data_IF_906134322498
#
_entry.id   IF_906134322498
#
_cell.length_a   1.000
_cell.length_b   1.000
_cell.length_c   1.000
_cell.angle_alpha   90.00
_cell.angle_beta   90.00
_cell.angle_gamma   90.00
#
_symmetry.space_group_name_H-M   'P 1'
#
loop_
_entity.id
_entity.type
_entity.pdbx_description
1 polymer ?
#
# COMPACT_ATOMS: atom_id res chain seq x y z
N UNK A 1 -19.32 -10.10 20.08
CA UNK A 1 -18.52 -9.07 20.31
C UNK A 1 -18.69 -7.80 19.50
N UNK A 2 -19.57 -6.96 19.30
CA UNK A 2 -19.42 -5.50 18.99
C UNK A 2 -18.16 -5.03 18.88
N UNK A 3 -17.49 -5.05 18.30
CA UNK A 3 -16.04 -3.96 18.36
C UNK A 3 -16.56 -2.45 18.89
N UNK A 4 -16.48 -2.04 19.73
CA UNK A 4 -16.83 -0.86 20.19
C UNK A 4 -15.83 0.16 19.75
N UNK A 5 -16.95 0.77 18.16
CA UNK A 5 -16.75 1.94 17.25
C UNK A 5 -16.19 3.08 18.07
N UNK A 6 -14.90 3.07 18.39
CA UNK A 6 -14.47 4.98 18.88
C UNK A 6 -14.47 5.34 17.94
N UNK A 7 -15.06 6.99 17.84
CA UNK A 7 -14.27 7.87 17.13
C UNK A 7 -13.25 8.26 17.30
N UNK A 8 -12.54 7.99 15.87
CA UNK A 8 -11.26 8.35 15.69
C UNK A 8 -11.25 9.77 16.24
N UNK A 9 -12.03 10.63 15.77
CA UNK A 9 -11.69 12.15 16.72
C UNK A 9 -11.48 12.36 18.33
N UNK A 10 -12.12 11.21 18.83
CA UNK A 10 -12.23 11.10 20.63
C UNK A 10 -10.71 10.24 20.52
N UNK A 11 -10.43 9.34 19.89
CA UNK A 11 -8.89 8.85 20.22
C UNK A 11 -8.04 10.13 19.72
N UNK A 12 -7.80 10.96 18.79
CA UNK A 12 -6.74 11.67 18.73
C UNK A 12 -6.49 12.86 20.03
N UNK A 13 -7.70 13.32 20.08
CA UNK A 13 -8.29 14.10 21.47
C UNK A 13 -7.56 14.02 23.03
N UNK A 14 -7.89 12.33 23.20
CA UNK A 14 -7.24 11.87 24.12
C UNK A 14 -5.82 11.27 24.35
N UNK A 15 -5.33 11.28 23.34
CA UNK A 15 -3.91 10.99 22.51
C UNK A 15 -2.89 12.75 22.61
N UNK A 16 -3.93 13.68 22.16
CA UNK A 16 -3.35 14.74 22.05
C UNK A 16 -3.18 15.34 23.76
N UNK A 17 -4.08 15.09 24.21
CA UNK A 17 -3.85 15.77 25.94
C UNK A 17 -2.96 14.68 27.16
N UNK A 18 -3.23 13.30 27.00
CA UNK A 18 -2.13 12.09 27.31
C UNK A 18 -0.84 13.33 26.84
N UNK A 19 -0.13 13.34 25.40
CA UNK A 19 1.09 13.42 24.92
C UNK A 19 1.33 15.49 25.55
N UNK A 20 0.45 16.26 25.50
CA UNK A 20 0.98 17.33 25.74
C UNK A 20 0.99 17.64 27.48
N UNK A 21 0.33 17.13 28.77
CA UNK A 21 0.47 16.55 29.83
C UNK A 21 2.06 16.42 29.99
N UNK A 22 2.22 15.26 29.67
CA UNK A 22 3.55 14.56 29.60
C UNK A 22 4.84 15.43 28.98
N UNK A 23 4.68 16.12 28.14
CA UNK A 23 5.91 17.69 27.63
C UNK A 23 5.46 18.59 27.72
N UNK A 24 4.52 19.07 28.42
CA UNK A 24 4.65 20.66 28.89
C UNK A 24 5.21 21.41 30.08
N UNK A 25 5.92 20.54 30.29
CA UNK A 25 6.78 20.45 31.60
C UNK A 25 8.25 20.77 31.68
N UNK A 26 8.49 19.73 30.14
CA UNK A 26 10.08 19.68 29.50
C UNK A 26 10.43 20.61 29.07
N UNK A 27 11.59 21.04 29.48
CA UNK A 27 12.55 22.02 29.00
C UNK A 27 13.81 22.15 27.64
N UNK A 28 13.72 20.25 27.20
CA UNK A 28 14.42 20.06 26.33
C UNK A 28 13.44 18.64 25.59
N UNK A 29 13.80 18.34 24.66
CA UNK A 29 13.17 16.90 23.84
C UNK A 29 11.87 16.93 23.35
N UNK A 30 11.25 18.11 23.45
CA UNK A 30 9.67 17.80 23.32
C UNK A 30 9.35 17.25 22.31
N UNK A 31 9.59 17.13 21.08
CA UNK A 31 9.40 16.08 20.33
C UNK A 31 9.65 15.00 20.25
N UNK A 32 11.40 14.60 20.25
CA UNK A 32 11.41 13.53 20.68
C UNK A 32 10.60 12.82 21.73
N UNK A 33 10.24 13.20 22.76
CA UNK A 33 9.49 12.58 24.02
C UNK A 33 7.67 12.47 23.45
N UNK A 34 7.28 13.31 22.46
CA UNK A 34 5.86 13.41 21.82
C UNK A 34 6.15 12.23 21.37
N UNK A 35 7.12 11.79 20.39
CA UNK A 35 7.21 10.32 19.32
C UNK A 35 7.55 9.46 20.70
N UNK A 36 8.20 9.34 21.41
CA UNK A 36 8.11 8.24 22.08
C UNK A 36 7.12 8.08 22.98
N UNK A 37 6.00 8.84 22.85
CA UNK A 37 4.89 8.94 23.53
C UNK A 37 3.57 8.01 22.47
N UNK A 38 3.51 8.30 21.71
CA UNK A 38 3.57 7.94 19.83
C UNK A 38 3.51 6.64 19.88
N UNK A 39 4.91 5.91 19.74
CA UNK A 39 5.41 5.06 19.38
C UNK A 39 6.53 4.77 20.09
N UNK A 40 6.27 4.10 21.20
CA UNK A 40 7.84 3.72 22.04
C UNK A 40 8.33 2.91 21.51
N UNK A 41 7.95 1.61 20.51
CA UNK A 41 8.52 0.78 20.33
C UNK A 41 9.45 1.14 19.06
N UNK A 42 9.19 2.16 18.17
CA UNK A 42 9.93 2.61 16.89
C UNK A 42 10.51 4.07 17.22
N UNK A 43 10.20 4.59 18.30
CA UNK A 43 10.56 6.11 18.95
C UNK A 43 11.84 6.54 18.36
N UNK A 44 12.79 5.71 18.52
CA UNK A 44 14.44 6.06 18.70
C UNK A 44 14.86 5.67 16.85
N UNK A 45 14.41 4.96 16.33
CA UNK A 45 14.69 4.86 14.62
C UNK A 45 13.97 6.10 14.59
N UNK A 46 12.35 6.25 14.61
CA UNK A 46 11.71 7.55 14.14
C UNK A 46 12.65 8.65 14.04
N UNK A 47 13.00 8.83 15.55
CA UNK A 47 14.27 10.19 15.70
C UNK A 47 15.19 10.17 15.05
N UNK A 48 16.07 9.44 15.12
CA UNK A 48 17.08 9.03 14.15
C UNK A 48 16.71 8.92 12.67
N UNK A 49 15.75 8.62 12.41
CA UNK A 49 15.90 8.75 10.99
C UNK A 49 15.65 10.51 10.47
N UNK A 50 14.78 10.97 11.37
CA UNK A 50 14.50 12.04 10.73
C UNK A 50 15.42 13.42 11.82
N UNK A 51 16.26 12.72 12.30
CA UNK A 51 17.34 13.37 12.88
C UNK A 51 16.94 14.40 14.04
N UNK A 52 16.46 13.97 14.81
CA UNK A 52 15.19 14.40 16.18
C UNK A 52 16.39 14.08 17.49
N UNK A 53 16.96 15.57 18.33
CA UNK A 53 17.78 15.03 19.37
C UNK A 53 16.73 15.04 20.46
N UNK A 54 17.04 14.24 21.43
CA UNK A 54 16.41 14.17 22.60
C UNK A 54 16.76 15.36 23.81
N UNK A 55 17.99 15.80 23.44
CA UNK A 55 18.49 17.43 23.88
C UNK A 55 17.74 18.24 23.40
N UNK A 56 17.51 18.41 21.74
CA UNK A 56 16.82 19.54 21.91
C UNK A 56 16.18 20.70 22.69
N UNK A 57 16.34 22.01 22.71
CA UNK A 57 15.39 23.01 23.22
C UNK A 57 14.03 22.89 22.36
N UNK A 58 13.32 23.47 23.28
CA UNK A 58 11.86 23.72 22.44
C UNK A 58 11.89 24.79 21.41
N UNK A 59 12.77 25.60 21.14
CA UNK A 59 13.08 26.67 20.14
C UNK A 59 13.57 25.51 18.95
N UNK A 60 14.76 25.23 19.42
CA UNK A 60 15.06 24.17 18.01
C UNK A 60 14.20 23.00 17.63
N UNK A 61 12.95 22.33 17.86
CA UNK A 61 12.35 21.71 18.11
C UNK A 61 10.90 22.23 17.39
N UNK A 62 10.64 23.49 17.71
CA UNK A 62 9.76 24.18 17.13
C UNK A 62 10.68 24.86 15.15
N UNK A 63 11.77 25.30 15.45
CA UNK A 63 12.41 25.63 14.15
C UNK A 63 12.27 24.70 13.70
N UNK A 64 12.82 23.17 14.22
CA UNK A 64 12.64 22.03 13.30
C UNK A 64 11.52 22.05 12.53
N UNK A 65 10.01 21.61 13.27
CA UNK A 65 8.84 21.84 13.00
C UNK A 65 8.33 23.15 11.83
N UNK A 66 8.66 24.14 11.92
CA UNK A 66 8.54 25.19 11.03
C UNK A 66 9.02 24.65 9.70
N UNK A 67 10.24 24.29 9.71
CA UNK A 67 11.53 23.31 8.23
C UNK A 67 10.52 22.54 7.95
N UNK A 68 10.15 21.43 8.64
CA UNK A 68 9.36 20.19 8.27
C UNK A 68 8.29 20.68 7.50
N UNK A 69 7.61 21.90 7.91
CA UNK A 69 5.97 21.87 7.60
C UNK A 69 6.33 22.92 6.18
N UNK A 70 7.13 24.44 6.58
CA UNK A 70 7.22 24.67 5.49
C UNK A 70 7.84 24.63 4.44
N UNK A 71 9.07 23.63 4.35
CA UNK A 71 9.75 22.93 3.25
C UNK A 71 9.09 22.46 2.73
N UNK A 72 8.18 22.71 1.80
CA UNK A 72 7.96 21.19 0.96
C UNK A 72 9.13 20.57 -0.07
N UNK A 73 9.37 19.29 0.13
CA UNK A 73 9.84 18.37 -0.89
C UNK A 73 11.00 18.69 -0.75
N UNK A 74 12.06 19.43 -0.64
CA UNK A 74 13.52 19.31 -1.15
C UNK A 74 14.03 18.05 -0.18
N UNK A 75 13.79 17.86 1.37
CA UNK A 75 14.61 17.07 1.71
C UNK A 75 13.55 15.42 1.63
N UNK A 76 12.44 15.60 1.30
CA UNK A 76 11.50 14.28 1.00
C UNK A 76 12.17 13.55 -0.26
N UNK A 77 12.95 14.63 -1.60
CA UNK A 77 13.29 14.22 -2.65
C UNK A 77 14.44 12.92 -2.56
N UNK A 78 15.03 13.09 -1.08
CA UNK A 78 16.03 12.16 -0.95
C UNK A 78 15.74 10.99 -0.92
N UNK A 79 14.43 10.40 -0.65
CA UNK A 79 13.58 9.62 -0.44
C UNK A 79 13.09 9.52 -1.50
N UNK A 80 13.96 8.36 -2.54
CA UNK A 80 13.87 7.60 -3.73
C UNK A 80 12.39 6.76 -3.90
N UNK A 81 11.12 7.24 -3.46
CA UNK A 81 10.56 6.80 -3.51
C UNK A 81 9.14 6.72 -4.41
N UNK A 82 8.85 5.88 -4.79
CA UNK A 82 7.50 6.02 -5.85
C UNK A 82 6.21 6.27 -5.15
N UNK A 83 6.07 6.27 -4.25
CA UNK A 83 5.29 6.74 -3.37
C UNK A 83 4.93 7.88 -3.40
N UNK A 84 5.60 8.92 -4.14
CA UNK A 84 5.56 10.59 -4.09
C UNK A 84 3.95 10.82 -4.69
N UNK A 85 4.07 10.05 -6.13
CA UNK A 85 2.74 10.68 -6.91
C UNK A 85 1.61 10.52 -5.91
N UNK A 86 1.43 10.38 -4.96
CA UNK A 86 0.32 9.73 -4.11
C UNK A 86 0.16 10.64 -3.05
N UNK A 87 1.12 10.60 -2.36
CA UNK A 87 1.73 11.67 -1.26
C UNK A 87 1.60 13.40 -2.15
N UNK A 88 1.81 13.21 -3.12
CA UNK A 88 2.27 14.42 -3.87
C UNK A 88 0.67 15.50 -3.97
N UNK A 89 -0.54 14.52 -4.60
CA UNK A 89 -1.50 14.66 -4.54
C UNK A 89 -2.34 15.00 -3.06
N UNK A 90 -2.24 14.22 -1.80
CA UNK A 90 -2.50 14.74 -1.03
C UNK A 90 -2.15 16.00 -0.05
N UNK A 91 -0.67 16.22 -0.98
CA UNK A 91 0.42 17.24 -0.50
C UNK A 91 -0.11 18.36 -1.50
N UNK A 92 -0.55 18.56 -2.45
CA UNK A 92 -1.07 19.55 -3.31
C UNK A 92 -2.36 20.08 -3.13
N UNK A 93 -3.37 18.75 -2.34
CA UNK A 93 -4.47 19.49 -1.46
C UNK A 93 -3.98 20.19 -0.29
N UNK A 94 -3.00 19.52 0.38
CA UNK A 94 -2.77 20.33 1.64
C UNK A 94 -1.97 21.65 1.54
N UNK A 95 -1.11 21.65 0.31
CA UNK A 95 -0.75 23.32 -0.24
C UNK A 95 -2.07 24.27 -0.13
N UNK A 96 -3.07 23.72 -0.78
CA UNK A 96 -4.40 24.45 -0.57
C UNK A 96 -4.83 24.94 0.42
N UNK A 97 -4.70 23.99 1.80
CA UNK A 97 -4.97 24.49 3.18
C UNK A 97 -3.34 25.02 3.57
N UNK A 98 -2.08 25.31 3.18
CA UNK A 98 -1.48 25.98 3.81
C UNK A 98 -1.35 27.08 4.16
N UNK A 99 -2.43 27.85 3.98
CA UNK A 99 -2.90 29.20 4.12
C UNK A 99 -2.94 29.16 5.79
N UNK A 100 -3.75 27.70 6.19
CA UNK A 100 -4.94 27.93 8.01
C UNK A 100 -3.06 27.08 8.50
N UNK A 101 -2.09 26.03 7.61
CA UNK A 101 -0.88 25.57 8.29
C UNK A 101 -0.13 27.02 9.07
N UNK A 102 -0.15 27.57 7.91
CA UNK A 102 0.61 29.19 7.49
C UNK A 102 0.36 29.99 8.86
N UNK A 103 -0.83 29.73 9.03
CA UNK A 103 -1.87 30.85 10.02
C UNK A 103 -1.44 30.39 11.65
N UNK A 104 -1.69 29.00 11.40
CA UNK A 104 -0.92 28.44 12.79
C UNK A 104 0.44 28.87 13.75
N UNK A 105 1.32 28.97 12.14
CA UNK A 105 3.01 28.79 12.97
C UNK A 105 3.56 30.44 12.54
N UNK A 106 1.97 31.40 12.83
CA UNK A 106 2.30 32.56 12.80
C UNK A 106 3.53 33.39 13.70
N UNK A 107 3.80 34.48 13.84
CA UNK A 107 4.55 34.89 15.16
C UNK A 107 3.90 34.51 16.32
N UNK A 108 4.15 32.85 16.59
CA UNK A 108 3.72 32.73 18.23
C UNK A 108 4.37 33.02 19.09
N UNK A 109 3.54 33.80 20.23
CA UNK A 109 4.12 33.67 21.18
C UNK A 109 3.73 33.37 22.74
N UNK A 110 3.32 32.02 22.83
CA UNK A 110 2.96 31.23 23.68
C UNK A 110 3.75 29.92 23.59
N UNK A 111 3.97 29.13 24.62
CA UNK A 111 4.72 28.03 24.52
C UNK A 111 3.98 26.84 24.53
N UNK A 112 2.29 27.46 24.42
CA UNK A 112 1.38 26.31 24.22
C UNK A 112 1.03 26.07 22.75
N UNK A 113 0.94 26.90 21.88
CA UNK A 113 1.24 27.05 20.63
C UNK A 113 2.25 26.55 20.15
N UNK A 114 3.40 26.58 20.61
CA UNK A 114 4.83 25.52 20.01
C UNK A 114 4.50 24.43 20.39
N UNK A 115 4.20 23.82 21.57
CA UNK A 115 3.88 22.49 22.09
C UNK A 115 2.98 21.82 21.74
N UNK A 116 1.49 22.59 21.02
CA UNK A 116 0.59 22.00 19.86
C UNK A 116 1.31 21.69 18.44
N UNK A 117 2.43 22.63 18.18
CA UNK A 117 2.84 22.67 16.83
C UNK A 117 3.79 21.17 16.70
N UNK A 118 4.58 21.33 18.05
CA UNK A 118 5.44 20.10 18.16
C UNK A 118 4.47 18.87 17.83
N UNK A 119 3.42 18.75 18.97
CA UNK A 119 2.73 17.38 18.75
C UNK A 119 1.89 16.68 17.38
N UNK A 120 1.77 17.75 16.60
CA UNK A 120 1.06 17.79 15.28
C UNK A 120 2.32 17.31 14.34
N UNK A 121 3.36 17.86 14.90
CA UNK A 121 4.46 17.10 14.06
C UNK A 121 4.73 15.87 14.19
N UNK A 122 4.78 15.48 15.57
CA UNK A 122 5.11 14.12 16.08
C UNK A 122 3.98 13.20 15.18
N UNK A 123 2.81 13.83 15.23
CA UNK A 123 1.90 13.06 14.37
C UNK A 123 2.19 12.25 13.15
N UNK A 124 2.29 13.38 12.48
CA UNK A 124 2.67 13.52 11.11
C UNK A 124 4.24 12.56 10.78
N UNK A 125 5.48 12.68 11.41
CA UNK A 125 6.41 11.88 11.36
C UNK A 125 6.28 10.55 11.59
N UNK A 126 5.67 10.42 12.81
CA UNK A 126 5.10 9.29 13.10
C UNK A 126 4.68 8.22 11.56
N UNK A 127 2.88 8.79 11.82
CA UNK A 127 2.73 7.93 10.37
C UNK A 127 3.71 7.62 9.03
N UNK A 128 4.37 9.08 8.53
CA UNK A 128 4.68 8.97 7.53
C UNK A 128 6.07 8.00 7.61
N UNK A 129 6.96 7.97 8.84
CA UNK A 129 7.93 6.97 8.98
C UNK A 129 7.02 5.52 9.10
N UNK A 130 6.10 5.01 9.62
CA UNK A 130 5.10 3.80 9.13
C UNK A 130 5.31 3.29 7.60
N UNK A 131 4.73 4.36 6.99
CA UNK A 131 4.18 4.43 5.53
C UNK A 131 5.66 4.01 4.91
N UNK A 132 7.07 5.00 5.11
CA UNK A 132 7.97 4.41 4.91
C UNK A 132 8.56 3.19 5.05
N UNK A 133 8.38 2.43 5.99
CA UNK A 133 8.90 1.13 6.77
C UNK A 133 7.98 0.02 6.04
N UNK A 134 6.64 0.27 5.74
CA UNK A 134 5.71 -0.22 4.82
C UNK A 134 6.25 -0.42 3.53
N UNK A 135 6.27 0.69 2.74
CA UNK A 135 7.40 0.82 1.35
C UNK A 135 8.69 0.03 1.12
N UNK A 136 9.36 0.03 1.95
CA UNK A 136 10.53 -0.77 2.45
C UNK A 136 10.66 -2.34 2.75
N UNK A 137 9.59 -2.43 3.42
CA UNK A 137 9.35 -3.86 3.11
C UNK A 137 8.92 -4.61 2.06
N UNK A 138 8.24 -3.58 1.53
CA UNK A 138 7.79 -4.37 0.08
C UNK A 138 8.76 -4.47 -0.89
N UNK A 139 10.11 -3.43 -0.86
CA UNK A 139 11.10 -3.74 -1.68
C UNK A 139 11.77 -4.50 -1.32
N UNK A 140 12.02 -4.94 -0.08
CA UNK A 140 13.08 -6.38 0.31
C UNK A 140 12.17 -7.07 -0.05
N UNK A 141 11.07 -7.37 -0.07
CA UNK A 141 9.96 -8.90 -0.87
C UNK A 141 10.41 -9.04 -1.83
N UNK A 142 10.38 -7.62 -2.73
CA UNK A 142 10.48 -7.58 -4.06
C UNK A 142 12.48 -7.85 -4.60
N UNK A 143 12.99 -7.40 -4.12
CA UNK A 143 14.60 -8.10 -3.93
C UNK A 143 14.98 -9.24 -4.06
N UNK A 144 14.18 -9.58 -2.96
CA UNK A 144 14.34 -10.89 -2.50
C UNK A 144 14.17 -11.98 -3.43
N UNK A 145 13.12 -11.56 -4.38
CA UNK A 145 12.28 -12.59 -5.21
C UNK A 145 13.46 -12.36 -6.82
N UNK A 146 14.16 -11.11 -7.06
CA UNK A 146 15.41 -10.75 -8.15
C UNK A 146 16.29 -11.74 -7.61
N UNK A 147 16.57 -12.25 -6.33
CA UNK A 147 18.02 -12.95 -6.06
C UNK A 147 17.97 -14.33 -6.77
N UNK A 148 16.97 -14.54 -6.96
CA UNK A 148 17.10 -16.32 -7.70
C UNK A 148 16.98 -16.61 -9.10
N UNK A 149 17.64 -15.35 -9.75
CA UNK A 149 17.86 -15.56 -11.86
C UNK A 149 18.64 -15.08 -11.96
N UNK A 150 19.69 -15.94 -12.46
CA UNK A 150 21.31 -15.35 -13.03
C UNK A 150 21.00 -14.19 -13.65
N UNK A 151 20.97 -13.12 -14.04
CA UNK A 151 21.25 -12.44 -15.26
C UNK A 151 21.85 -12.41 -16.03
N UNK A 152 20.81 -12.83 -17.00
CA UNK A 152 21.25 -12.76 -18.72
C UNK A 152 20.22 -11.69 -19.44
N UNK A 153 19.80 -10.64 -19.04
CA UNK A 153 19.21 -9.33 -20.07
C UNK A 153 19.79 -8.12 -19.90
N UNK A 154 20.82 -7.99 -20.53
CA UNK A 154 21.33 -6.53 -20.27
C UNK A 154 21.56 -6.65 -21.63
N UNK A 155 20.94 -6.53 -22.44
CA UNK A 155 21.73 -6.58 -24.52
C UNK A 155 20.70 -6.32 -25.40
N UNK A 156 19.99 -6.36 -25.21
CA UNK A 156 18.91 -6.24 -26.63
C UNK A 156 17.46 -5.12 -25.87
N UNK A 157 17.70 -3.50 -25.92
CA UNK A 157 16.65 -2.93 -25.40
C UNK A 157 16.21 -1.17 -26.78
N UNK A 158 17.53 -2.04 -27.81
CA UNK A 158 16.66 -1.00 -29.04
C UNK A 158 17.02 -1.93 -30.39
N UNK A 159 15.46 -2.07 -30.56
CA UNK A 159 15.01 -2.63 -31.94
C UNK A 159 13.94 -3.82 -31.80
N UNK A 160 12.75 -3.39 -30.85
CA UNK A 160 11.49 -3.84 -30.93
C UNK A 160 10.02 -3.26 -31.07
N UNK A 161 10.63 -2.78 -32.25
CA UNK A 161 8.88 -1.52 -32.91
C UNK A 161 8.84 -1.92 -34.08
N UNK A 162 7.98 -2.58 -34.13
CA UNK A 162 7.82 -3.38 -36.00
C UNK A 162 8.31 -4.38 -36.11
N UNK A 163 8.09 -5.34 -36.21
CA UNK A 163 7.42 -6.65 -36.53
C UNK A 163 6.29 -7.11 -36.68
N UNK A 164 5.61 -7.34 -37.94
CA UNK A 164 4.25 -7.97 -38.13
C UNK A 164 4.05 -8.77 -37.56
N UNK A 165 3.05 -9.51 -36.95
CA UNK A 165 2.33 -10.48 -35.85
C UNK A 165 2.52 -11.58 -37.09
N UNK A 166 3.52 -12.77 -37.14
CA UNK A 166 3.98 -14.29 -37.12
C UNK A 166 3.30 -15.12 -36.35
N UNK A 167 2.21 -15.65 -36.65
CA UNK A 167 1.78 -16.84 -36.17
C UNK A 167 2.18 -17.97 -36.16
N UNK A 168 2.48 -18.74 -35.30
CA UNK A 168 3.00 -19.77 -34.83
C UNK A 168 3.72 -20.82 -33.95
N UNK A 169 3.81 -19.87 -32.91
CA UNK A 169 4.18 -20.00 -31.59
C UNK A 169 2.97 -20.06 -30.46
N UNK A 170 2.29 -21.12 -30.12
CA UNK A 170 1.44 -21.55 -29.17
C UNK A 170 2.06 -21.03 -27.94
N UNK A 171 1.22 -19.90 -27.58
CA UNK A 171 1.63 -18.68 -26.47
C UNK A 171 1.48 -19.66 -25.06
N UNK A 172 2.05 -19.94 -24.39
CA UNK A 172 1.51 -20.67 -22.78
C UNK A 172 0.36 -20.23 -22.05
N UNK A 173 -0.43 -21.05 -21.58
CA UNK A 173 -1.43 -20.28 -20.78
C UNK A 173 -1.06 -20.45 -19.94
N UNK A 174 -1.61 -18.60 -18.76
CA UNK A 174 -1.26 -18.45 -17.58
C UNK A 174 -2.43 -18.66 -16.64
N UNK A 175 -1.91 -18.37 -15.50
CA UNK A 175 -3.20 -18.75 -14.03
C UNK A 175 -3.64 -17.20 -13.01
N UNK A 176 -4.68 -16.69 -13.47
CA UNK A 176 -4.99 -15.56 -13.22
C UNK A 176 -6.21 -15.94 -11.72
N UNK A 177 -5.12 -15.47 -10.65
CA UNK A 177 -5.76 -15.63 -9.64
C UNK A 177 -6.52 -14.29 -8.84
N UNK A 178 -7.97 -14.02 -8.30
CA UNK A 178 -8.78 -12.87 -8.51
C UNK A 178 -9.10 -12.86 -6.90
N UNK A 179 -9.12 -11.51 -5.90
CA UNK A 179 -9.89 -11.72 -4.86
C UNK A 179 -10.73 -10.61 -4.85
N UNK A 180 -12.41 -11.03 -4.97
CA UNK A 180 -13.64 -9.71 -5.16
C UNK A 180 -14.65 -9.96 -4.41
N UNK A 181 -15.53 -9.29 -4.62
CA UNK A 181 -17.11 -9.43 -3.86
C UNK A 181 -17.84 -10.47 -3.97
N UNK A 182 -17.74 -10.82 -3.37
CA UNK A 182 -18.96 -12.51 -3.39
C UNK A 182 -19.93 -12.30 -4.69
N UNK A 183 -20.50 -11.08 -4.90
CA UNK A 183 -21.83 -11.27 -5.54
C UNK A 183 -21.64 -10.84 -6.75
N UNK A 184 -20.44 -10.95 -7.12
CA UNK A 184 -19.92 -11.14 -8.34
C UNK A 184 -19.45 -12.18 -9.12
N UNK A 185 -19.75 -13.25 -8.52
CA UNK A 185 -19.58 -14.36 -8.51
C UNK A 185 -20.94 -15.23 -9.38
N UNK A 186 -21.83 -14.36 -8.94
CA UNK A 186 -23.17 -15.09 -9.32
C UNK A 186 -23.24 -15.46 -10.73
N UNK A 187 -23.55 -17.02 -10.50
CA UNK A 187 -23.81 -17.53 -11.96
C UNK A 187 -22.82 -18.40 -12.52
N UNK A 188 -21.68 -17.64 -11.58
CA UNK A 188 -20.18 -18.70 -12.02
C UNK A 188 -20.07 -20.17 -10.82
N UNK A 189 -19.73 -20.92 -11.77
CA UNK A 189 -19.12 -22.40 -11.05
C UNK A 189 -17.77 -22.79 -12.07
N UNK A 190 -16.99 -23.88 -11.08
CA UNK A 190 -15.81 -24.16 -11.51
C UNK A 190 -16.32 -25.13 -12.60
N UNK A 191 -15.01 -25.29 -13.69
CA UNK A 191 -15.15 -25.37 -15.25
C UNK A 191 -15.38 -24.75 -15.93
N UNK A 192 -16.62 -23.83 -15.84
CA UNK A 192 -17.32 -22.90 -17.14
C UNK A 192 -16.25 -22.07 -17.41
N UNK A 193 -17.09 -21.75 -18.56
CA UNK A 193 -15.83 -20.94 -19.71
C UNK A 193 -16.84 -19.41 -19.35
N UNK A 194 -15.53 -18.47 -19.16
CA UNK A 194 -15.95 -16.75 -19.39
C UNK A 194 -15.13 -15.64 -20.63
N UNK A 195 -15.84 -15.12 -20.94
CA UNK A 195 -15.71 -14.36 -22.03
C UNK A 195 -14.66 -13.42 -21.47
N UNK A 196 -13.94 -13.06 -21.86
CA UNK A 196 -12.53 -11.73 -22.33
C UNK A 196 -12.96 -10.71 -21.54
N UNK A 197 -14.33 -10.37 -21.75
CA UNK A 197 -14.94 -9.19 -21.34
C UNK A 197 -15.39 -9.03 -19.55
N UNK A 198 -15.95 -10.64 -19.24
CA UNK A 198 -16.13 -11.24 -18.10
C UNK A 198 -15.03 -10.65 -16.91
N UNK A 199 -13.84 -11.42 -17.83
CA UNK A 199 -12.57 -11.71 -16.98
C UNK A 199 -12.16 -9.74 -16.50
N UNK A 200 -12.15 -8.90 -17.62
CA UNK A 200 -11.48 -7.72 -17.40
C UNK A 200 -12.63 -6.99 -16.33
N UNK A 201 -14.36 -7.27 -16.18
CA UNK A 201 -14.82 -6.54 -14.70
C UNK A 201 -14.17 -6.92 -14.18
N UNK A 202 -13.67 -8.57 -13.87
CA UNK A 202 -13.49 -9.12 -12.44
C UNK A 202 -12.11 -8.83 -11.96
N UNK A 203 -11.50 -8.52 -13.04
CA UNK A 203 -9.85 -7.84 -12.50
C UNK A 203 -10.25 -5.94 -12.07
N UNK A 204 -11.12 -5.29 -12.47
CA UNK A 204 -11.24 -4.56 -12.15
C UNK A 204 -12.19 -3.97 -10.71
N UNK A 205 -13.17 -5.36 -10.14
CA UNK A 205 -13.55 -5.67 -9.00
C UNK A 205 -12.58 -5.77 -7.76
N UNK A 206 -11.30 -6.43 -8.57
CA UNK A 206 -10.49 -6.92 -7.92
C UNK A 206 -10.18 -6.41 -6.28
N UNK A 207 -9.98 -6.95 -5.23
CA UNK A 207 -8.74 -5.82 -4.00
C UNK A 207 -7.63 -6.38 -4.33
N UNK A 208 -7.23 -7.54 -4.32
CA UNK A 208 -5.87 -8.61 -4.89
C UNK A 208 -6.23 -9.45 -5.73
N UNK A 209 -5.20 -9.23 -6.52
CA UNK A 209 -4.27 -10.16 -7.61
C UNK A 209 -3.37 -11.04 -8.00
N UNK A 210 -2.76 -12.08 -8.27
CA UNK A 210 -1.51 -12.55 -8.69
C UNK A 210 -2.21 -13.71 -10.25
N UNK A 211 -1.08 -13.01 -10.62
CA UNK A 211 -0.32 -14.43 -11.78
C UNK A 211 0.54 -14.71 -12.23
N UNK A 212 0.28 -16.28 -12.31
CA UNK A 212 1.45 -16.77 -12.69
C UNK A 212 1.23 -17.93 -13.96
N UNK A 213 2.56 -19.13 -14.35
CA UNK A 213 2.91 -19.49 -16.03
C UNK A 213 1.60 -20.95 -15.24
N UNK A 214 1.55 -21.31 -14.10
CA UNK A 214 0.98 -22.68 -13.37
C UNK A 214 0.25 -22.25 -11.86
N UNK A 215 -0.76 -23.20 -11.92
CA UNK A 215 -1.56 -23.87 -11.12
C UNK A 215 -0.69 -24.16 -9.52
N UNK A 216 0.21 -25.22 -10.04
CA UNK A 216 1.36 -25.57 -8.55
C UNK A 216 2.17 -24.63 -8.78
N UNK A 217 2.85 -23.18 -9.27
CA UNK A 217 3.30 -22.12 -8.96
C UNK A 217 2.39 -21.31 -7.89
N UNK A 218 0.70 -21.07 -7.97
CA UNK A 218 0.44 -20.29 -7.37
C UNK A 218 -0.15 -20.79 -6.26
N UNK A 219 -0.41 -22.88 -5.92
CA UNK A 219 -0.86 -23.25 -4.90
C UNK A 219 0.70 -23.37 -3.81
N UNK A 220 1.80 -23.19 -4.48
CA UNK A 220 2.83 -23.29 -3.53
C UNK A 220 3.36 -21.86 -3.22
N UNK A 221 3.08 -20.48 -3.34
CA UNK A 221 2.97 -19.53 -3.26
C UNK A 221 1.78 -19.18 -2.37
N UNK A 222 1.07 -19.57 -2.33
CA UNK A 222 -0.56 -19.11 -1.67
C UNK A 222 -0.80 -20.19 -0.34
N UNK A 223 -0.95 -20.01 0.48
CA UNK A 223 -1.49 -20.53 2.13
C UNK A 223 -2.45 -19.75 2.06
N UNK A 224 -4.04 -20.12 1.15
CA UNK A 224 -4.97 -19.30 1.23
C UNK A 224 -6.19 -20.66 1.76
N UNK A 225 -6.98 -19.92 3.31
CA UNK A 225 -7.70 -20.85 4.40
C UNK A 225 -8.43 -20.86 3.43
N UNK A 226 -9.39 -21.73 3.14
CA UNK A 226 -10.91 -21.36 2.13
C UNK A 226 -11.78 -22.48 3.17
N UNK A 227 -12.93 -21.76 3.40
CA UNK A 227 -13.95 -22.77 3.67
C UNK A 227 -14.85 -23.18 2.84
N UNK A 228 -15.38 -24.62 3.42
CA UNK A 228 -16.22 -25.57 2.96
C UNK A 228 -17.45 -25.49 2.48
N UNK A 229 -17.77 -23.97 3.56
CA UNK A 229 -19.07 -23.74 2.97
C UNK A 229 -19.57 -23.03 1.98
N UNK A 230 -21.24 -23.13 1.68
CA UNK A 230 -21.33 -22.21 -0.05
C UNK A 230 -20.90 -20.78 0.22
N UNK A 231 -20.53 -20.35 -0.63
CA UNK A 231 -20.37 -19.06 -1.07
C UNK A 231 -21.98 -18.43 -1.02
N UNK A 232 -22.08 -17.17 -0.16
CA UNK A 232 -23.21 -16.44 -0.16
C UNK A 232 -23.07 -15.12 -1.32
N UNK A 233 -23.88 -15.68 -2.46
CA UNK A 233 -23.49 -14.37 -3.33
C UNK A 233 -24.40 -13.31 -3.22
N UNK A 234 -24.98 -13.13 -1.88
CA UNK A 234 -25.74 -11.98 -1.69
C UNK A 234 -25.21 -11.26 -0.59
N UNK A 235 -23.33 -11.75 -0.19
CA UNK A 235 -22.93 -10.82 0.80
C UNK A 235 -21.60 -9.97 0.37
N UNK A 236 -20.88 -8.95 0.89
CA UNK A 236 -20.35 -8.08 0.74
C UNK A 236 -18.86 -9.00 1.05
N UNK A 237 -19.04 -10.38 1.67
CA UNK A 237 -17.51 -10.96 1.66
C UNK A 237 -16.58 -10.97 0.36
N UNK A 238 -15.23 -10.82 0.87
CA UNK A 238 -14.27 -11.54 0.00
C UNK A 238 -14.94 -12.99 -0.77
N UNK A 239 -14.67 -13.13 -2.10
CA UNK A 239 -14.00 -14.61 -2.84
C UNK A 239 -12.93 -14.64 -3.56
N UNK A 240 -12.77 -15.66 -3.42
CA UNK A 240 -11.60 -16.02 -4.52
C UNK A 240 -11.98 -16.97 -5.59
N UNK A 241 -11.31 -16.82 -6.68
CA UNK A 241 -11.51 -17.18 -8.07
C UNK A 241 -10.33 -17.46 -8.80
N UNK A 242 -9.67 -18.80 -9.56
CA UNK A 242 -9.06 -19.06 -10.43
C UNK A 242 -9.49 -19.18 -11.81
N UNK A 243 -8.34 -18.69 -12.54
CA UNK A 243 -9.15 -18.87 -13.96
C UNK A 243 -7.76 -19.27 -14.54
N UNK A 244 -7.53 -19.91 -15.45
CA UNK A 244 -6.70 -20.11 -16.44
C UNK A 244 -7.06 -19.35 -17.81
N UNK A 245 -6.11 -18.77 -18.20
CA UNK A 245 -6.11 -17.67 -19.11
C UNK A 245 -5.14 -18.67 -20.45
N UNK A 246 -5.81 -19.23 -21.70
CA UNK A 246 -5.02 -19.26 -22.95
C UNK A 246 -4.40 -18.05 -23.06
N UNK A 247 -3.28 -18.54 -23.95
CA UNK A 247 -2.41 -17.71 -24.66
C UNK A 247 -2.01 -16.46 -23.62
N UNK A 248 -2.45 -16.66 -22.48
CA UNK A 248 -1.96 -15.42 -21.29
C UNK A 248 -0.50 -14.77 -20.76
N UNK A 249 0.30 -15.70 -21.23
CA UNK A 249 1.94 -15.52 -21.26
C UNK A 249 2.33 -14.29 -21.08
N UNK A 250 1.51 -13.16 -21.47
CA UNK A 250 2.05 -11.80 -21.46
C UNK A 250 1.66 -11.27 -20.16
N UNK A 251 0.41 -11.98 -19.55
CA UNK A 251 0.15 -11.18 -18.08
C UNK A 251 0.48 -11.72 -16.83
N UNK A 252 1.48 -12.34 -17.38
CA UNK A 252 2.69 -13.32 -15.98
C UNK A 252 3.26 -11.64 -15.77
N UNK A 253 3.52 -11.86 -13.94
CA UNK A 253 4.62 -10.76 -13.43
C UNK A 253 3.92 -9.32 -13.87
N UNK A 254 2.64 -9.41 -14.34
CA UNK A 254 1.85 -7.95 -14.49
C UNK A 254 1.79 -7.58 -12.99
N UNK A 255 1.99 -6.02 -12.42
CA UNK A 255 2.42 -5.34 -11.24
C UNK A 255 1.32 -4.58 -11.50
N UNK A 256 0.06 -4.61 -12.02
CA UNK A 256 -1.06 -3.53 -11.70
C UNK A 256 -2.33 -4.11 -12.73
N UNK A 257 -3.49 -3.51 -12.34
CA UNK A 257 -5.05 -3.91 -13.13
C UNK A 257 -4.98 -3.59 -14.37
N UNK A 258 -4.42 -2.35 -14.86
CA UNK A 258 -4.64 -1.82 -15.69
C UNK A 258 -3.39 -2.66 -17.48
N UNK A 259 -2.45 -3.27 -16.74
CA UNK A 259 -1.28 -3.79 -17.41
C UNK A 259 -1.88 -4.92 -17.55
N UNK A 260 -2.64 -5.66 -16.68
CA UNK A 260 -3.61 -7.37 -16.85
C UNK A 260 -4.50 -6.97 -18.11
N UNK A 261 -5.10 -5.69 -17.91
CA UNK A 261 -6.29 -5.58 -18.44
C UNK A 261 -5.90 -5.49 -20.39
N UNK A 262 -4.91 -4.49 -20.26
CA UNK A 262 -4.00 -4.63 -21.59
C UNK A 262 -3.44 -5.79 -22.19
N UNK A 263 -3.29 -6.68 -21.46
CA UNK A 263 -2.40 -7.90 -21.85
C UNK A 263 -3.39 -8.78 -21.54
N UNK A 264 -4.88 -9.06 -21.72
CA UNK A 264 -5.44 -10.27 -21.73
C UNK A 264 -5.63 -10.55 -22.97
N UNK A 265 -5.94 -11.81 -23.47
CA UNK A 265 -6.30 -12.01 -24.60
C UNK A 265 -7.48 -12.54 -25.21
N UNK A 266 -7.77 -11.82 -26.40
CA UNK A 266 -9.20 -11.81 -26.43
C UNK A 266 -9.44 -13.66 -26.67
N UNK A 267 -10.75 -13.79 -26.20
CA UNK A 267 -11.29 -15.08 -26.01
C UNK A 267 -11.79 -15.88 -24.45
N UNK A 268 -12.00 -16.80 -24.14
CA UNK A 268 -12.58 -17.33 -22.91
C UNK A 268 -11.35 -17.78 -22.23
N UNK A 269 -12.04 -17.31 -20.56
CA UNK A 269 -11.03 -17.69 -19.53
C UNK A 269 -11.80 -19.08 -19.00
N UNK A 270 -10.67 -20.10 -18.73
CA UNK A 270 -11.89 -21.31 -17.53
C UNK A 270 -11.89 -21.38 -16.14
N UNK A 271 -12.67 -21.21 -15.47
CA UNK A 271 -12.81 -21.16 -14.51
C UNK A 271 -12.35 -22.04 -13.82
N UNK A 272 -10.96 -22.19 -12.95
CA UNK A 272 -10.46 -23.49 -12.16
C UNK A 272 -10.99 -23.95 -10.77
N UNK A 273 -11.23 -22.52 -10.24
CA UNK A 273 -11.25 -22.71 -8.48
C UNK A 273 -11.92 -21.35 -8.33
N UNK A 274 -13.27 -21.51 -7.24
CA UNK A 274 -14.32 -20.59 -6.55
C UNK A 274 -13.65 -21.45 -5.74
N UNK A 275 -13.51 -20.03 -4.37
CA UNK A 275 -13.87 -20.74 -2.80
C UNK A 275 -14.33 -19.50 -1.93
N UNK A 276 -14.54 -19.58 -1.25
CA UNK A 276 -14.82 -18.25 0.37
C UNK A 276 -13.28 -18.33 0.80
N UNK A 277 -12.71 -16.84 1.34
CA UNK A 277 -11.83 -16.94 2.12
C UNK A 277 -12.26 -17.07 3.93
N UNK A 278 -11.60 -17.67 4.19
CA UNK A 278 -12.12 -17.56 5.90
C UNK A 278 -11.28 -16.28 6.26
N UNK A 279 -10.37 -16.06 6.64
CA UNK A 279 -9.67 -14.48 6.65
C UNK A 279 -8.58 -14.29 5.36
N UNK A 280 -7.99 -13.08 5.35
CA UNK A 280 -6.73 -12.67 4.54
C UNK A 280 -5.86 -13.25 4.54
N UNK A 281 -5.05 -14.13 5.24
CA UNK A 281 -4.02 -14.68 5.07
C UNK A 281 -3.74 -15.54 4.59
N UNK A 282 -2.60 -15.10 4.19
CA UNK A 282 -2.05 -15.79 2.66
C UNK A 282 -2.19 -15.10 1.20
N UNK A 283 -2.67 -14.19 1.65
CA UNK A 283 -2.82 -12.48 0.26
C UNK A 283 -1.19 -11.99 0.56
N UNK A 284 -0.56 -12.52 1.11
CA UNK A 284 0.72 -11.26 1.60
C UNK A 284 1.64 -11.99 -0.16
N UNK A 285 1.60 -12.62 -0.77
CA UNK A 285 2.07 -12.92 -2.25
C UNK A 285 0.98 -12.39 -3.18
N UNK A 286 -0.11 -11.49 -2.86
CA UNK A 286 -0.90 -11.24 -4.31
C UNK A 286 -0.59 -9.61 -3.91
N UNK A 287 -0.68 -9.26 -5.02
CA UNK A 287 -0.92 -7.73 -5.54
C UNK A 287 -2.10 -6.90 -4.93
N UNK A 288 -2.38 -6.13 -3.92
CA UNK A 288 -2.88 -5.00 -3.49
C UNK A 288 -3.31 -4.27 -4.59
N UNK A 289 -4.78 -4.37 -4.99
CA UNK A 289 -5.20 -3.52 -6.11
C UNK A 289 -5.97 -2.12 -6.05
#
# INVERSE_FOLDING_TARGET
MIQDYQDPLKIYQEKFKEIYAAIKNRDRGCLYAAIHYLDPENSEDICHYFGIDKNSTLNNDFKFCKSFLFSPIKDLSIFQISLLEGIAKMIEQAERQAVEFANFFAPVKDNTEILTGIILVAFILTALYILIQKAEQRRQLNQRQNIRQPQEQGRYRYLEQAQPRVNGLSRKPSVLCLVVPSYQFSGLNPGLQIPSSRVKELISSASYFLCDASVQGIDQKVNLNFSGSSINFSSEEYAYIQLIIPEGEDMIRQETKYSLKKKLPDGDAKINKIARLINLDGLENFISA
#
